data_IF_400059739089
#
_entry.id   IF_400059739089
#
_cell.length_a   1.000
_cell.length_b   1.000
_cell.length_c   1.000
_cell.angle_alpha   90.00
_cell.angle_beta   90.00
_cell.angle_gamma   90.00
#
_symmetry.space_group_name_H-M   'P 1'
#
loop_
_entity.id
_entity.type
_entity.pdbx_description
1 polymer ?
#
# COMPACT_ATOMS: atom_id res chain seq x y z
N UNK A 1 1.15 8.16 -16.99
CA UNK A 1 1.89 6.81 -16.35
C UNK A 1 0.87 5.79 -15.96
N UNK A 2 -0.15 5.43 -15.58
CA UNK A 2 -0.61 3.98 -16.04
C UNK A 2 -1.24 3.49 -17.01
N UNK A 3 -1.24 4.31 -18.19
CA UNK A 3 -1.67 3.81 -19.55
C UNK A 3 -0.60 2.80 -20.11
N UNK A 4 0.51 3.33 -20.00
CA UNK A 4 1.97 2.25 -20.35
C UNK A 4 2.44 1.88 -19.46
N UNK A 5 1.91 1.42 -18.21
CA UNK A 5 2.28 -0.06 -17.26
C UNK A 5 1.89 -1.42 -17.64
N UNK A 6 2.18 -2.08 -18.17
CA UNK A 6 1.93 -3.61 -18.64
C UNK A 6 1.25 -4.17 -17.86
N UNK A 7 1.38 -4.36 -16.36
CA UNK A 7 0.88 -4.70 -15.52
C UNK A 7 0.29 -3.66 -14.19
N UNK A 8 -0.56 -3.81 -14.02
CA UNK A 8 -0.74 -3.18 -12.26
C UNK A 8 -1.14 -4.63 -11.32
N UNK A 9 -0.78 -4.63 -10.15
CA UNK A 9 -1.09 -5.47 -9.20
C UNK A 9 -1.65 -4.73 -8.05
N UNK A 10 -3.01 -4.62 -7.15
CA UNK A 10 -2.83 -4.10 -5.54
C UNK A 10 -3.40 -5.49 -4.47
N UNK A 11 -2.70 -5.46 -3.57
CA UNK A 11 -3.43 -6.44 -2.67
C UNK A 11 -3.82 -5.93 -1.55
N UNK A 12 -5.37 -5.91 -0.84
CA UNK A 12 -5.52 -5.07 0.40
C UNK A 12 -5.71 -5.63 1.48
N UNK A 13 -5.75 -5.63 2.77
CA UNK A 13 -5.60 -6.51 3.45
C UNK A 13 -6.32 -5.50 4.59
N UNK A 14 -7.46 -6.78 5.46
CA UNK A 14 -8.61 -5.82 6.51
C UNK A 14 -8.22 -5.76 7.39
N UNK A 15 -8.62 -4.65 8.75
CA UNK A 15 -8.13 -4.37 9.84
C UNK A 15 -7.84 -5.94 10.31
N UNK A 16 -8.50 -6.90 10.68
CA UNK A 16 -8.53 -7.62 11.10
C UNK A 16 -7.59 -8.75 10.80
N UNK A 17 -7.15 -8.50 9.52
CA UNK A 17 -5.42 -9.21 9.62
C UNK A 17 -4.55 -8.32 10.16
N UNK A 18 -4.44 -7.65 9.99
CA UNK A 18 -3.03 -6.51 10.62
C UNK A 18 -3.44 -6.74 12.51
N UNK A 19 -4.73 -6.52 12.85
CA UNK A 19 -4.71 -6.85 14.02
C UNK A 19 -4.09 -8.33 14.37
N UNK A 20 -4.50 -9.42 13.78
CA UNK A 20 -3.73 -10.52 13.96
C UNK A 20 -2.36 -10.99 14.46
N UNK A 21 -2.02 -10.53 12.35
CA UNK A 21 -0.71 -10.96 11.93
C UNK A 21 0.27 -9.65 13.09
N UNK A 22 -0.25 -8.06 12.97
CA UNK A 22 0.60 -7.60 12.70
C UNK A 22 0.86 -6.37 11.87
N UNK A 23 1.23 -5.33 11.65
CA UNK A 23 1.20 -4.32 10.84
C UNK A 23 2.59 -4.61 9.68
N UNK A 24 3.76 -4.61 10.07
CA UNK A 24 4.84 -5.18 9.53
C UNK A 24 4.50 -5.91 8.48
N UNK A 25 4.64 -7.13 9.52
CA UNK A 25 4.30 -8.65 9.04
C UNK A 25 3.29 -8.84 7.76
N UNK A 26 2.30 -8.11 8.17
CA UNK A 26 1.22 -7.34 6.77
C UNK A 26 1.62 -7.11 5.61
N UNK A 27 2.35 -5.49 5.87
CA UNK A 27 3.37 -4.77 4.85
C UNK A 27 4.08 -5.93 4.05
N UNK A 28 5.03 -6.52 4.60
CA UNK A 28 5.92 -7.44 3.87
C UNK A 28 5.58 -8.17 3.20
N UNK A 29 3.98 -9.10 3.53
CA UNK A 29 3.03 -10.15 2.76
C UNK A 29 2.58 -9.51 1.71
N UNK A 30 2.03 -8.19 1.65
CA UNK A 30 1.76 -7.62 1.06
C UNK A 30 2.51 -6.79 -0.57
N UNK A 31 3.69 -6.34 -0.33
CA UNK A 31 4.62 -5.79 -1.03
C UNK A 31 5.67 -7.31 -1.97
N UNK A 32 5.69 -8.94 -1.25
CA UNK A 32 5.51 -9.98 -1.44
C UNK A 32 4.58 -10.36 -2.30
N UNK A 33 3.76 -10.33 -2.32
CA UNK A 33 2.52 -10.49 -3.37
C UNK A 33 2.58 -9.68 -4.69
N UNK A 34 2.29 -8.42 -4.02
CA UNK A 34 2.48 -7.67 -5.52
C UNK A 34 3.84 -7.90 -6.57
N UNK A 35 4.98 -7.95 -5.90
CA UNK A 35 6.27 -8.29 -6.94
C UNK A 35 6.10 -9.66 -7.82
N UNK A 36 5.11 -10.72 -6.64
CA UNK A 36 4.99 -12.08 -7.33
C UNK A 36 4.15 -11.65 -8.59
N UNK A 37 2.77 -11.27 -8.48
CA UNK A 37 1.91 -11.05 -9.67
C UNK A 37 2.53 -10.16 -10.67
N UNK A 38 3.66 -9.05 -10.30
CA UNK A 38 3.95 -8.65 -11.66
C UNK A 38 5.48 -9.28 -12.56
N UNK A 39 5.55 -11.04 -11.85
CA UNK A 39 6.57 -11.31 -12.30
C UNK A 39 6.16 -12.01 -14.03
N UNK A 40 6.97 -11.92 -14.69
CA UNK A 40 8.64 -11.84 -14.73
C UNK A 40 8.78 -10.74 -14.53
N UNK A 41 10.02 -10.10 -14.28
CA UNK A 41 10.76 -8.82 -14.58
C UNK A 41 12.46 -8.77 -14.47
N UNK A 42 13.29 -7.43 -15.47
CA UNK A 42 13.87 -8.05 -15.36
C UNK A 42 14.63 -7.00 -13.95
N UNK A 43 14.06 -6.04 -13.45
CA UNK A 43 14.60 -5.28 -12.21
C UNK A 43 13.20 -5.18 -10.98
N UNK A 44 13.15 -5.91 -10.29
CA UNK A 44 12.51 -5.35 -9.47
C UNK A 44 12.88 -4.72 -7.93
N UNK A 45 12.35 -3.26 -7.89
CA UNK A 45 12.19 -2.42 -6.56
C UNK A 45 11.58 -2.75 -5.44
N UNK A 46 11.72 -2.04 -4.17
CA UNK A 46 10.93 -2.30 -3.40
C UNK A 46 11.39 -0.87 -2.74
N UNK A 47 10.39 0.13 -2.02
CA UNK A 47 10.66 1.01 -1.31
C UNK A 47 10.78 0.66 0.58
N UNK A 48 11.65 1.12 0.98
CA UNK A 48 12.43 0.97 1.82
C UNK A 48 13.15 -0.52 2.43
N UNK A 49 12.47 -1.50 2.92
CA UNK A 49 13.10 -2.98 3.32
C UNK A 49 13.25 -4.05 2.27
N UNK A 50 13.98 -4.84 2.99
CA UNK A 50 14.09 -5.74 2.60
C UNK A 50 13.03 -7.18 2.60
N UNK A 51 12.48 -7.77 1.94
CA UNK A 51 11.16 -9.01 2.10
C UNK A 51 11.16 -10.02 2.90
N UNK A 52 12.85 -10.01 2.76
CA UNK A 52 12.87 -11.64 2.84
C UNK A 52 13.12 -12.98 1.82
N UNK A 53 13.46 -13.95 2.11
CA UNK A 53 13.77 -14.93 1.06
C UNK A 53 12.86 -15.15 0.03
N UNK A 54 11.34 -15.22 0.62
CA UNK A 54 10.24 -15.83 -0.21
C UNK A 54 10.06 -14.45 -1.34
N UNK A 55 10.67 -13.46 -1.64
CA UNK A 55 10.36 -12.57 -2.26
C UNK A 55 10.99 -13.10 -3.61
N UNK A 56 10.83 -12.48 -4.67
CA UNK A 56 11.30 -12.65 -5.80
C UNK A 56 12.64 -11.40 -5.99
N UNK A 57 14.05 -11.99 -6.51
CA UNK A 57 15.12 -11.03 -6.35
C UNK A 57 14.87 -9.31 -6.64
N UNK A 58 14.79 -8.50 -5.69
CA UNK A 58 14.49 -7.40 -5.74
C UNK A 58 15.64 -6.54 -5.10
N UNK A 59 15.82 -5.25 -5.02
CA UNK A 59 16.48 -3.94 -4.54
C UNK A 59 15.51 -3.52 -3.96
N UNK A 60 15.88 -2.98 -2.41
CA UNK A 60 15.10 -2.29 -1.55
C UNK A 60 16.11 -0.97 -1.44
N UNK A 61 15.03 0.27 -1.76
CA UNK A 61 15.61 1.11 -2.00
C UNK A 61 14.99 2.25 -0.71
N UNK A 62 15.55 2.64 0.12
CA UNK A 62 15.48 3.89 1.07
C UNK A 62 14.96 5.02 0.10
N UNK A 63 13.83 5.67 0.76
CA UNK A 63 13.00 6.63 0.16
C UNK A 63 13.01 6.39 -1.56
N UNK A 64 12.58 5.35 -1.58
CA UNK A 64 12.44 5.05 -3.18
C UNK A 64 11.70 5.42 -4.38
N UNK A 65 10.71 6.05 -3.83
CA UNK A 65 9.33 7.17 -4.24
C UNK A 65 10.18 7.95 -4.58
N UNK A 66 11.41 8.91 -4.20
CA UNK A 66 11.97 9.91 -4.97
C UNK A 66 12.73 9.84 -5.48
N UNK A 67 13.50 8.31 -5.76
CA UNK A 67 14.60 7.99 -6.48
C UNK A 67 14.00 7.09 -7.47
N UNK A 68 12.95 6.72 -8.19
CA UNK A 68 12.32 5.49 -8.67
C UNK A 68 11.13 5.69 -9.43
N UNK A 69 10.90 6.48 -10.68
CA UNK A 69 9.57 6.72 -11.03
C UNK A 69 8.68 5.15 -11.20
N UNK A 70 9.16 4.11 -11.05
CA UNK A 70 8.91 2.81 -10.68
C UNK A 70 7.82 3.00 -9.09
N UNK A 71 8.57 3.00 -8.24
CA UNK A 71 8.30 3.27 -7.21
C UNK A 71 7.49 4.34 -6.68
N UNK A 72 7.70 5.38 -7.11
CA UNK A 72 6.81 6.72 -7.41
C UNK A 72 5.34 5.78 -7.70
N UNK A 73 5.30 5.77 -9.45
CA UNK A 73 3.65 5.35 -9.39
C UNK A 73 3.44 3.92 -8.63
N UNK A 74 3.89 3.28 -8.43
CA UNK A 74 3.32 2.31 -7.42
C UNK A 74 2.34 2.76 -6.11
N UNK A 75 3.69 3.91 -5.29
CA UNK A 75 2.99 4.43 -3.92
C UNK A 75 1.65 5.30 -4.38
N UNK A 76 2.02 6.33 -5.87
CA UNK A 76 0.67 6.55 -6.17
C UNK A 76 -0.56 5.84 -6.17
N UNK A 77 -0.74 4.58 -7.09
CA UNK A 77 -1.71 3.88 -6.95
C UNK A 77 -1.97 3.19 -5.49
N UNK A 78 -0.84 2.49 -4.84
CA UNK A 78 -1.42 2.08 -3.15
C UNK A 78 -2.63 3.84 -2.77
N UNK A 79 -1.94 4.85 -2.69
CA UNK A 79 -2.46 6.01 -2.10
C UNK A 79 -3.64 6.18 -2.50
N UNK A 80 -3.78 6.21 -4.44
CA UNK A 80 -5.37 6.55 -4.93
C UNK A 80 -6.41 5.64 -4.78
N UNK A 81 -6.00 4.44 -4.59
CA UNK A 81 -7.12 2.97 -3.72
C UNK A 81 -7.40 3.49 -2.75
N UNK A 82 -6.13 3.34 -1.52
CA UNK A 82 -6.39 3.46 -0.27
C UNK A 82 -7.90 4.97 -0.33
N UNK A 83 -7.44 6.17 -0.65
CA UNK A 83 -8.14 7.15 -0.58
C UNK A 83 -9.29 6.83 -1.13
N UNK A 84 -9.51 6.27 -2.13
CA UNK A 84 -11.13 5.89 -2.52
C UNK A 84 -12.04 4.94 -1.77
N UNK A 85 -10.79 3.63 -1.18
CA UNK A 85 -12.06 3.06 -0.15
C UNK A 85 -12.28 3.65 0.73
N UNK A 86 -11.81 4.78 1.57
CA UNK A 86 -12.10 5.43 2.65
C UNK A 86 -12.82 6.11 2.63
N UNK A 87 -13.21 6.66 1.18
CA UNK A 87 -14.14 7.63 1.08
C UNK A 87 -15.60 6.65 0.43
N UNK A 88 -15.26 5.22 -0.14
CA UNK A 88 -16.22 4.77 0.11
C UNK A 88 -16.64 3.98 1.61
N UNK A 89 -16.00 4.10 2.38
CA UNK A 89 -16.06 3.52 3.76
C UNK A 89 -16.67 4.70 4.50
N UNK A 90 -16.90 6.11 4.27
CA UNK A 90 -17.27 7.20 4.86
C UNK A 90 -18.74 6.94 4.69
N UNK A 91 -19.40 6.79 3.81
CA UNK A 91 -21.04 6.84 3.40
C UNK A 91 -21.16 5.74 4.26
N UNK A 92 -20.41 4.16 4.68
CA UNK A 92 -20.96 3.66 5.48
C UNK A 92 -21.09 3.45 6.71
N UNK A 93 -20.00 4.43 7.28
CA UNK A 93 -19.96 4.73 8.95
C UNK A 93 -19.65 6.28 9.08
N UNK A 94 -20.78 6.90 8.51
CA UNK A 94 -21.03 7.98 9.06
C UNK A 94 -20.97 8.90 10.22
N UNK A 95 -20.04 9.67 10.04
CA UNK A 95 -20.01 10.13 11.57
C UNK A 95 -18.03 10.18 11.57
N UNK A 96 -17.15 9.08 11.26
CA UNK A 96 -15.88 8.97 11.23
C UNK A 96 -15.53 9.95 10.70
N UNK A 97 -15.26 10.42 9.82
CA UNK A 97 -14.96 11.70 8.69
C UNK A 97 -13.75 10.72 7.58
N UNK A 98 -13.77 10.04 7.36
CA UNK A 98 -13.01 8.73 6.95
C UNK A 98 -12.71 9.67 5.50
N UNK A 99 -13.66 10.54 4.86
CA UNK A 99 -13.38 11.23 3.76
C UNK A 99 -12.02 12.26 3.86
N UNK A 100 -12.10 12.73 5.43
CA UNK A 100 -11.45 14.05 5.22
C UNK A 100 -9.84 13.18 5.65
N UNK A 101 -9.29 12.40 6.88
CA UNK A 101 -8.32 11.95 7.14
C UNK A 101 -8.29 10.58 6.73
N UNK A 102 -8.92 10.12 6.13
CA UNK A 102 -8.69 8.36 5.31
C UNK A 102 -7.94 7.55 6.47
N UNK A 103 -8.15 7.88 7.50
CA UNK A 103 -8.46 7.04 8.80
C UNK A 103 -6.78 7.10 9.42
N UNK A 104 -6.37 8.10 9.11
CA UNK A 104 -5.08 8.73 10.06
C UNK A 104 -6.13 9.39 11.47
N UNK A 105 -5.45 8.82 12.46
CA UNK A 105 -5.66 9.49 14.02
C UNK A 105 -5.32 10.64 14.21
N UNK A 106 -6.14 12.42 13.63
CA UNK A 106 -6.24 13.11 13.48
C UNK A 106 -6.88 13.54 14.56
N UNK A 107 -6.77 14.83 15.27
CA UNK A 107 -7.61 15.32 16.31
C UNK A 107 -9.11 14.91 16.21
N UNK A 108 -9.52 14.98 14.96
CA UNK A 108 -11.11 15.19 14.59
C UNK A 108 -11.04 13.69 15.11
N UNK A 109 -10.63 13.24 14.42
CA UNK A 109 -10.51 11.40 14.52
C UNK A 109 -10.56 10.45 16.19
N UNK A 110 -9.50 11.38 16.72
CA UNK A 110 -9.27 11.01 17.99
C UNK A 110 -10.58 11.35 19.13
N UNK A 111 -11.38 12.25 18.65
CA UNK A 111 -12.77 12.84 19.59
C UNK A 111 -14.26 12.25 19.22
N UNK A 112 -13.67 10.58 18.37
CA UNK A 112 -15.13 9.53 18.13
C UNK A 112 -14.83 8.54 18.60
N UNK A 113 -13.64 8.06 18.78
CA UNK A 113 -13.01 7.10 18.98
C UNK A 113 -12.99 6.70 20.57
#
# INVERSE_FOLDING_TARGET
MLSCAERVSVHVYPPAVIDREGLHKSNLRGLRAALWACQPADVSLVDGFKLGPTAPPHRAVVDGDTKSAAIAAASIVAKVTRDRYMHMVDAIYPGYGFASHVGYITPAHTRIV
#
